data_IF_530281612909
#
_entry.id   IF_530281612909
#
_cell.length_a   1.000
_cell.length_b   1.000
_cell.length_c   1.000
_cell.angle_alpha   90.00
_cell.angle_beta   90.00
_cell.angle_gamma   90.00
#
_symmetry.space_group_name_H-M   'P 1'
#
loop_
_entity.id
_entity.type
_entity.pdbx_description
1 polymer ?
#
# COMPACT_ATOMS: atom_id res chain seq x y z
N UNK A 1 -58.17 57.61 35.14
CA UNK A 1 -58.37 57.43 36.48
C UNK A 1 -57.15 56.76 36.99
N UNK A 2 -56.33 57.54 37.99
CA UNK A 2 -55.36 56.78 38.09
C UNK A 2 -55.46 55.93 39.54
N UNK A 3 -54.24 54.97 39.97
CA UNK A 3 -53.85 54.50 41.41
C UNK A 3 -54.89 53.50 41.24
N UNK A 4 -53.84 52.29 41.93
CA UNK A 4 -52.65 52.25 43.01
C UNK A 4 -52.23 50.63 42.56
N UNK A 5 -51.08 50.27 43.30
CA UNK A 5 -50.50 49.70 44.19
C UNK A 5 -50.13 47.77 44.62
N UNK A 6 -49.08 47.19 44.39
CA UNK A 6 -48.83 46.57 45.29
C UNK A 6 -48.59 44.83 44.51
N UNK A 7 -47.83 44.13 44.42
CA UNK A 7 -46.91 43.65 44.83
C UNK A 7 -46.30 42.38 45.95
N UNK A 8 -45.54 41.02 44.97
CA UNK A 8 -45.08 40.05 45.71
C UNK A 8 -46.10 38.85 46.98
N UNK A 9 -45.82 37.91 47.25
CA UNK A 9 -44.92 36.65 47.14
C UNK A 9 -44.97 35.14 47.57
N UNK A 10 -44.23 34.09 46.53
CA UNK A 10 -44.01 32.78 47.32
C UNK A 10 -45.00 31.87 47.59
N UNK A 11 -44.79 30.58 47.80
CA UNK A 11 -43.99 29.44 47.03
C UNK A 11 -44.72 28.30 46.80
N UNK A 12 -43.83 27.39 46.19
CA UNK A 12 -43.31 25.57 45.67
C UNK A 12 -44.53 24.59 46.01
N UNK A 13 -43.91 23.63 44.88
CA UNK A 13 -44.09 22.06 44.67
C UNK A 13 -45.00 21.33 44.88
N UNK A 14 -45.81 20.60 43.69
CA UNK A 14 -45.58 19.35 43.87
C UNK A 14 -46.31 18.57 42.38
N UNK A 15 -45.06 18.05 41.79
CA UNK A 15 -45.02 16.90 40.93
C UNK A 15 -45.82 16.53 39.70
N UNK A 16 -44.99 16.92 38.49
CA UNK A 16 -44.91 15.64 37.16
C UNK A 16 -45.96 15.84 36.28
N UNK A 17 -46.09 15.73 35.43
CA UNK A 17 -46.29 14.78 34.28
C UNK A 17 -45.38 15.27 33.03
N UNK A 18 -45.40 13.95 32.12
CA UNK A 18 -44.08 14.02 31.33
C UNK A 18 -44.17 14.17 29.97
N UNK A 19 -43.08 15.13 29.70
CA UNK A 19 -42.49 14.69 28.20
C UNK A 19 -43.20 14.73 26.94
N UNK A 20 -43.17 15.51 25.85
CA UNK A 20 -42.32 15.49 24.40
C UNK A 20 -41.95 16.59 23.86
N UNK A 21 -40.65 17.18 23.71
CA UNK A 21 -40.00 17.95 22.36
C UNK A 21 -38.89 17.02 21.76
N UNK A 22 -38.87 16.29 21.15
CA UNK A 22 -38.35 16.17 20.40
C UNK A 22 -37.34 17.04 19.60
N UNK A 23 -36.10 17.23 20.38
CA UNK A 23 -34.79 18.01 19.76
C UNK A 23 -34.13 17.03 18.96
N UNK A 24 -33.92 17.00 17.29
CA UNK A 24 -33.56 16.78 16.85
C UNK A 24 -31.56 16.98 17.01
N UNK A 25 -31.16 16.25 17.96
CA UNK A 25 -29.81 16.26 17.60
C UNK A 25 -29.24 15.52 16.42
N UNK A 26 -29.06 16.24 15.87
CA UNK A 26 -27.80 15.55 14.81
C UNK A 26 -26.38 15.66 14.98
N UNK A 27 -25.92 14.06 15.95
CA UNK A 27 -25.16 13.56 16.18
C UNK A 27 -24.55 13.74 14.31
N UNK A 28 -23.80 14.59 14.35
CA UNK A 28 -22.69 14.46 13.30
C UNK A 28 -21.70 13.62 13.78
N UNK A 29 -21.73 12.08 13.49
CA UNK A 29 -20.46 11.52 13.76
C UNK A 29 -19.61 11.88 12.60
N UNK A 30 -18.58 12.61 13.38
CA UNK A 30 -17.47 12.78 13.16
C UNK A 30 -16.97 10.81 13.13
N UNK A 31 -17.10 10.77 11.61
CA UNK A 31 -16.15 9.56 11.09
C UNK A 31 -14.68 9.73 11.08
N UNK A 32 -14.05 9.14 12.31
CA UNK A 32 -12.42 9.31 12.01
C UNK A 32 -11.86 8.81 10.27
N UNK A 33 -11.37 10.29 9.99
CA UNK A 33 -10.78 10.11 8.53
C UNK A 33 -9.91 8.72 8.79
N UNK A 34 -9.97 7.65 8.49
CA UNK A 34 -9.12 6.46 8.78
C UNK A 34 -7.74 7.01 7.63
N UNK A 35 -7.01 7.83 8.04
CA UNK A 35 -6.05 7.79 7.14
C UNK A 35 -5.09 6.59 6.85
N UNK A 36 -5.01 6.07 5.77
CA UNK A 36 -5.04 4.85 5.05
C UNK A 36 -3.16 4.53 5.36
N UNK A 37 -2.11 5.75 5.37
CA UNK A 37 -1.06 5.63 5.61
C UNK A 37 0.53 5.80 6.55
N UNK A 38 1.03 6.75 5.95
CA UNK A 38 2.28 7.48 7.09
C UNK A 38 1.02 8.79 7.65
N UNK A 39 0.67 8.78 8.92
CA UNK A 39 0.37 9.88 10.17
C UNK A 39 2.15 10.59 9.98
N UNK A 40 2.32 12.31 9.99
CA UNK A 40 3.06 12.36 10.73
C UNK A 40 3.09 12.92 12.19
N UNK A 41 3.59 13.24 13.06
CA UNK A 41 3.71 13.85 14.45
C UNK A 41 4.68 14.13 14.82
N UNK A 42 4.82 15.21 15.77
CA UNK A 42 6.13 16.02 16.06
C UNK A 42 5.82 16.41 17.39
N UNK A 43 6.74 16.74 18.29
CA UNK A 43 6.75 17.79 19.39
C UNK A 43 6.99 19.06 19.35
N UNK A 44 6.13 19.99 19.83
CA UNK A 44 6.22 21.26 19.87
C UNK A 44 6.74 22.27 21.21
N UNK A 45 6.56 20.93 21.68
CA UNK A 45 6.89 21.42 23.72
C UNK A 45 7.98 20.96 24.11
N UNK A 46 8.80 20.04 23.78
CA UNK A 46 9.81 19.99 24.50
C UNK A 46 10.92 19.33 23.08
N UNK A 47 12.12 20.32 23.37
CA UNK A 47 13.49 20.04 22.51
C UNK A 47 14.31 18.49 22.78
N UNK A 48 14.82 17.88 22.34
CA UNK A 48 15.49 16.52 22.96
C UNK A 48 16.71 16.03 21.98
N UNK A 49 17.79 15.80 22.57
CA UNK A 49 18.83 15.38 21.51
C UNK A 49 18.74 14.24 20.44
N UNK A 50 19.58 13.95 19.25
CA UNK A 50 18.92 13.07 18.44
C UNK A 50 18.54 11.48 18.67
N UNK A 51 19.22 11.10 19.37
CA UNK A 51 19.14 10.03 20.11
C UNK A 51 17.73 9.91 21.24
N UNK A 52 17.54 10.64 21.77
CA UNK A 52 16.14 11.11 22.49
C UNK A 52 14.99 10.84 21.76
N UNK A 53 15.26 11.63 20.74
CA UNK A 53 13.98 12.06 19.58
C UNK A 53 13.52 10.88 18.90
N UNK A 54 15.16 9.70 18.98
CA UNK A 54 14.40 8.57 18.05
C UNK A 54 13.72 7.37 19.31
N UNK A 55 13.98 7.68 20.19
CA UNK A 55 13.29 7.04 21.39
C UNK A 55 11.91 7.50 21.85
N UNK A 56 11.81 8.92 21.34
CA UNK A 56 10.43 9.48 22.51
C UNK A 56 9.50 8.79 21.08
N UNK A 57 10.18 8.75 19.58
CA UNK A 57 9.71 8.85 18.23
C UNK A 57 9.16 7.15 18.50
N UNK A 58 9.89 6.05 18.89
CA UNK A 58 9.44 4.86 18.76
C UNK A 58 8.68 4.47 19.92
N UNK A 59 8.74 5.28 21.05
CA UNK A 59 7.63 4.78 22.12
C UNK A 59 6.17 5.57 22.06
N UNK A 60 6.21 6.16 20.94
CA UNK A 60 4.76 6.82 20.59
C UNK A 60 4.05 6.57 19.42
N UNK A 61 4.68 6.64 18.63
CA UNK A 61 4.93 6.32 16.89
C UNK A 61 5.47 4.89 16.79
N UNK A 62 6.10 5.07 15.19
CA UNK A 62 7.23 3.96 14.64
C UNK A 62 8.43 4.55 15.21
N UNK A 63 8.91 5.52 14.27
CA UNK A 63 10.28 5.76 14.25
C UNK A 63 10.27 7.40 14.17
N UNK A 64 11.81 7.77 13.95
CA UNK A 64 11.79 9.14 13.06
C UNK A 64 11.04 9.09 11.58
N UNK A 65 10.85 10.32 11.36
CA UNK A 65 10.97 10.18 9.89
C UNK A 65 11.66 9.54 9.25
N UNK A 66 11.63 9.33 7.84
CA UNK A 66 12.68 8.83 6.92
C UNK A 66 11.96 9.13 5.49
N UNK A 67 12.49 9.39 4.81
CA UNK A 67 11.78 9.88 3.46
C UNK A 67 12.07 9.26 2.04
N UNK A 68 10.93 9.17 1.19
CA UNK A 68 11.74 7.89 0.47
C UNK A 68 11.76 8.86 -0.66
N UNK A 69 10.97 10.24 -0.95
CA UNK A 69 11.06 11.01 -2.14
C UNK A 69 10.91 12.75 -1.40
N UNK A 70 11.00 13.22 -2.70
CA UNK A 70 10.85 15.07 -2.16
C UNK A 70 9.43 15.02 -2.07
N UNK A 71 8.70 14.50 -2.72
CA UNK A 71 7.14 14.96 -2.25
C UNK A 71 6.73 14.52 -1.07
N UNK A 72 7.60 12.99 -0.35
CA UNK A 72 7.49 13.34 1.26
C UNK A 72 7.66 13.99 1.94
N UNK A 73 9.17 14.50 1.73
CA UNK A 73 9.51 16.17 2.58
C UNK A 73 8.74 16.90 2.72
N UNK A 74 8.40 17.30 1.23
CA UNK A 74 7.83 18.62 1.16
C UNK A 74 6.17 18.61 1.95
N UNK A 75 5.86 17.58 2.01
CA UNK A 75 4.11 17.06 3.29
C UNK A 75 4.93 17.18 4.51
N UNK A 76 5.69 16.79 4.77
CA UNK A 76 5.75 17.03 6.11
C UNK A 76 6.16 18.43 6.39
N UNK A 77 7.06 18.81 4.98
CA UNK A 77 7.04 20.13 5.92
C UNK A 77 6.15 21.58 5.33
N UNK A 78 5.24 20.89 5.03
CA UNK A 78 3.86 21.72 4.83
C UNK A 78 3.23 21.44 6.35
N UNK A 79 3.16 20.34 7.07
CA UNK A 79 2.35 19.97 7.86
C UNK A 79 3.31 20.76 9.66
N UNK A 80 4.60 20.97 9.11
CA UNK A 80 5.64 21.54 10.62
C UNK A 80 5.42 22.91 10.87
N UNK A 81 5.25 23.18 11.76
CA UNK A 81 5.01 24.81 12.24
C UNK A 81 6.67 26.22 11.72
N UNK A 82 6.01 26.41 11.18
CA UNK A 82 6.82 28.11 10.75
C UNK A 82 7.55 28.30 11.88
N UNK A 83 9.51 28.23 11.32
CA UNK A 83 10.42 28.37 12.43
C UNK A 83 11.53 29.51 11.99
N UNK A 84 11.63 30.61 13.15
CA UNK A 84 12.79 31.78 11.94
C UNK A 84 13.88 31.25 12.27
N UNK A 85 14.02 30.40 12.97
CA UNK A 85 15.71 30.02 13.78
C UNK A 85 15.37 28.60 14.24
N UNK A 86 16.88 28.01 14.70
CA UNK A 86 16.73 27.00 15.46
C UNK A 86 16.21 27.09 16.95
N UNK A 87 15.81 25.65 17.70
CA UNK A 87 15.91 24.80 17.37
C UNK A 87 14.90 24.20 15.90
N UNK A 88 15.31 23.81 15.16
CA UNK A 88 13.98 22.99 13.94
C UNK A 88 14.25 21.69 14.32
N UNK A 89 13.97 20.94 13.35
CA UNK A 89 13.15 19.08 13.67
C UNK A 89 14.35 18.55 12.88
N UNK A 90 14.63 17.57 14.08
CA UNK A 90 15.04 16.28 13.77
C UNK A 90 14.53 15.17 12.90
N UNK A 91 15.14 14.40 11.85
CA UNK A 91 15.32 13.46 10.66
C UNK A 91 16.09 12.24 10.78
N UNK A 92 15.50 10.98 10.71
CA UNK A 92 16.03 10.00 11.32
C UNK A 92 17.67 9.62 9.70
N UNK A 93 18.25 10.52 9.85
CA UNK A 93 19.37 10.02 8.63
C UNK A 93 20.13 10.32 9.37
N UNK A 94 21.29 9.53 9.34
CA UNK A 94 22.28 9.21 10.34
C UNK A 94 23.64 8.62 9.06
N UNK A 95 24.74 9.33 10.18
CA UNK A 95 25.86 8.54 9.94
C UNK A 95 27.06 8.27 11.33
N UNK A 96 27.70 7.32 11.49
CA UNK A 96 28.70 7.10 12.59
C UNK A 96 30.34 7.42 12.29
N UNK A 97 30.45 7.78 11.03
CA UNK A 97 31.84 7.99 10.45
C UNK A 97 31.80 9.14 9.83
N UNK A 98 32.81 10.08 9.24
CA UNK A 98 32.96 11.06 8.26
C UNK A 98 32.78 10.79 7.16
N UNK A 99 33.61 9.67 6.70
CA UNK A 99 33.46 8.71 5.28
C UNK A 99 32.45 8.09 5.08
N UNK A 100 32.02 7.92 5.88
CA UNK A 100 29.93 7.05 5.10
C UNK A 100 29.19 8.08 4.05
N UNK A 101 28.71 7.10 3.73
CA UNK A 101 27.33 7.50 3.85
C UNK A 101 26.13 7.63 4.46
N UNK A 102 24.83 8.89 4.23
CA UNK A 102 24.06 8.84 5.17
C UNK A 102 23.08 8.13 4.85
N UNK A 103 22.67 7.27 5.90
CA UNK A 103 21.93 6.29 5.96
C UNK A 103 20.85 6.67 6.83
N UNK A 104 19.45 5.78 6.16
CA UNK A 104 17.91 6.46 6.98
C UNK A 104 17.90 4.79 7.64
N UNK A 105 17.54 5.61 9.05
CA UNK A 105 16.85 4.82 9.94
C UNK A 105 15.67 4.09 9.58
N UNK A 106 15.58 2.59 10.21
CA UNK A 106 14.74 1.74 9.57
C UNK A 106 15.25 0.79 8.70
N UNK A 107 15.02 1.10 7.12
CA UNK A 107 15.33 0.27 6.22
C UNK A 107 16.90 0.66 5.60
N UNK A 108 17.62 1.22 6.31
CA UNK A 108 18.86 1.30 5.68
C UNK A 108 19.09 1.62 4.39
N UNK A 109 18.27 2.47 4.08
CA UNK A 109 18.34 3.09 2.50
C UNK A 109 19.71 3.93 2.11
N UNK A 110 20.19 4.41 1.71
CA UNK A 110 20.59 5.58 1.12
C UNK A 110 20.56 6.50 0.61
N UNK A 111 19.34 6.79 0.44
CA UNK A 111 19.05 7.74 -0.94
C UNK A 111 18.60 9.05 -0.36
N UNK A 112 19.09 10.04 -0.86
CA UNK A 112 19.40 11.32 -0.44
C UNK A 112 18.87 12.00 -1.81
N UNK A 113 17.98 13.14 -1.70
CA UNK A 113 17.31 13.72 -2.86
C UNK A 113 18.05 14.75 -3.45
N UNK A 114 18.62 14.77 -4.93
CA UNK A 114 19.24 16.03 -5.28
C UNK A 114 19.27 17.68 -4.65
N UNK A 115 18.25 17.93 -4.28
CA UNK A 115 18.13 19.09 -3.48
C UNK A 115 17.66 18.99 -2.19
N UNK A 116 18.17 17.91 -1.46
CA UNK A 116 17.56 17.82 0.40
C UNK A 116 18.42 18.82 0.73
N UNK A 117 19.71 18.80 0.90
CA UNK A 117 20.43 19.23 1.39
C UNK A 117 20.25 21.20 1.04
N UNK A 118 20.57 21.90 2.17
CA UNK A 118 20.78 23.25 1.80
C UNK A 118 21.96 23.79 1.13
N UNK A 119 22.12 24.88 1.11
CA UNK A 119 23.56 25.48 0.06
C UNK A 119 24.65 25.32 0.70
N UNK A 120 25.87 24.78 0.80
CA UNK A 120 26.78 24.52 1.30
C UNK A 120 27.23 23.01 2.50
N UNK A 121 25.28 22.33 2.72
CA UNK A 121 25.55 21.18 3.27
C UNK A 121 25.69 20.02 2.43
N UNK A 122 26.32 18.82 3.12
CA UNK A 122 26.40 18.90 4.31
C UNK A 122 27.70 19.15 4.46
N UNK A 123 28.57 20.11 6.08
CA UNK A 123 29.17 20.88 5.85
C UNK A 123 30.58 20.35 7.43
N UNK A 124 29.68 19.58 7.97
CA UNK A 124 30.73 19.15 9.03
C UNK A 124 31.32 20.29 9.86
N UNK A 125 30.69 21.52 10.20
CA UNK A 125 31.19 22.93 10.37
C UNK A 125 32.04 22.84 12.00
N UNK A 126 31.02 21.84 13.14
CA UNK A 126 31.27 21.79 14.41
C UNK A 126 31.33 20.36 14.64
N UNK A 127 32.24 19.58 14.02
CA UNK A 127 33.49 18.38 13.81
C UNK A 127 31.77 17.58 14.43
N UNK A 128 32.10 16.18 14.16
CA UNK A 128 31.14 15.12 14.52
C UNK A 128 30.01 15.30 13.97
N UNK A 129 28.83 16.03 13.36
CA UNK A 129 27.33 16.46 12.79
C UNK A 129 27.21 15.37 12.08
N UNK A 130 26.94 14.65 12.68
CA UNK A 130 26.08 13.12 11.98
C UNK A 130 24.59 12.76 12.12
N UNK A 131 23.95 13.64 12.59
CA UNK A 131 22.70 14.05 12.68
C UNK A 131 22.19 14.72 11.93
N UNK A 132 21.04 14.37 11.52
CA UNK A 132 20.22 15.56 10.25
C UNK A 132 19.23 16.29 10.71
N UNK A 133 18.89 18.10 10.77
CA UNK A 133 18.25 18.36 11.10
C UNK A 133 17.42 18.96 9.95
N UNK A 134 16.04 19.09 9.70
CA UNK A 134 15.48 19.84 8.58
C UNK A 134 14.84 21.35 8.79
N UNK A 135 14.93 22.33 8.23
CA UNK A 135 14.70 23.35 7.84
C UNK A 135 13.37 23.35 7.57
N UNK A 136 12.73 24.77 8.45
CA UNK A 136 10.67 25.26 8.30
C UNK A 136 11.02 26.45 8.34
N UNK A 137 11.96 27.12 7.78
CA UNK A 137 11.62 28.49 7.67
C UNK A 137 10.72 29.55 6.22
N UNK A 138 10.50 30.18 6.58
CA UNK A 138 10.02 30.61 5.09
C UNK A 138 11.19 31.13 4.03
N UNK A 139 12.27 30.70 4.61
CA UNK A 139 13.29 31.58 3.70
C UNK A 139 13.51 29.99 1.99
N UNK A 140 14.66 30.66 1.22
CA UNK A 140 15.05 29.64 -0.06
C UNK A 140 15.41 28.29 1.12
N UNK A 141 15.79 27.98 2.17
CA UNK A 141 15.95 26.82 2.59
C UNK A 141 14.90 25.86 3.45
N UNK A 142 13.84 26.49 2.90
CA UNK A 142 12.59 25.74 3.38
C UNK A 142 12.69 24.39 2.98
N UNK A 143 12.47 23.58 3.96
CA UNK A 143 12.99 21.85 3.20
C UNK A 143 13.72 21.63 3.33
N UNK A 144 14.75 22.07 3.53
CA UNK A 144 16.40 21.70 2.91
C UNK A 144 16.86 20.85 4.86
N UNK A 145 17.98 20.72 4.39
CA UNK A 145 18.99 19.57 5.51
C UNK A 145 20.06 20.55 5.96
N UNK A 146 20.08 20.27 7.43
CA UNK A 146 21.57 20.68 7.33
C UNK A 146 22.17 19.61 8.75
N UNK A 147 23.28 19.33 8.71
CA UNK A 147 24.16 18.23 9.50
C UNK A 147 24.08 18.64 10.83
N UNK A 148 24.42 18.25 11.76
CA UNK A 148 24.18 19.04 13.08
C UNK A 148 24.60 18.10 14.05
N UNK A 149 25.71 18.31 15.44
CA UNK A 149 25.72 17.60 16.12
C UNK A 149 24.57 17.08 16.80
N UNK A 150 24.87 15.66 17.13
CA UNK A 150 23.22 14.78 17.43
C UNK A 150 22.93 14.91 19.04
N UNK A 151 24.45 15.60 19.71
CA UNK A 151 23.75 16.31 20.90
C UNK A 151 23.30 17.42 21.05
N UNK A 152 22.80 18.46 20.12
CA UNK A 152 22.01 19.24 20.19
C UNK A 152 20.69 18.89 20.10
N UNK A 153 19.90 20.17 20.80
CA UNK A 153 18.35 20.07 21.18
C UNK A 153 17.57 19.86 20.34
N UNK A 154 16.82 19.36 19.81
CA UNK A 154 15.51 20.08 18.83
C UNK A 154 14.34 19.32 18.48
N UNK A 155 13.46 19.40 17.81
CA UNK A 155 11.81 18.83 18.03
C UNK A 155 12.23 17.28 17.28
N UNK A 156 11.76 16.30 18.11
CA UNK A 156 11.87 15.30 17.31
C UNK A 156 10.31 15.55 16.01
N UNK A 157 10.58 14.53 14.62
CA UNK A 157 9.43 14.12 13.42
C UNK A 157 9.36 12.58 13.68
N UNK A 158 8.24 12.65 13.78
CA UNK A 158 7.73 11.22 13.43
C UNK A 158 6.96 10.60 12.72
N UNK A 159 7.24 9.50 12.00
CA UNK A 159 5.99 8.79 11.41
C UNK A 159 5.02 7.54 12.25
N UNK A 160 3.92 7.22 12.02
CA UNK A 160 3.54 5.73 12.85
C UNK A 160 3.25 5.13 11.04
N UNK A 161 3.36 3.99 11.39
CA UNK A 161 3.38 3.74 9.91
C UNK A 161 1.70 2.58 10.51
N UNK A 162 1.08 2.38 8.73
CA UNK A 162 0.12 1.75 8.65
C UNK A 162 0.45 0.56 8.19
N UNK A 163 1.38 0.54 7.72
CA UNK A 163 1.69 -1.39 7.14
C UNK A 163 1.77 -2.43 8.53
N UNK A 164 0.66 -3.19 8.62
CA UNK A 164 0.71 -4.61 8.97
C UNK A 164 1.52 -5.92 8.39
N UNK A 165 1.53 -6.80 8.78
CA UNK A 165 1.93 -8.29 8.08
C UNK A 165 0.84 -8.55 7.90
N UNK A 166 -0.73 -8.44 7.37
CA UNK A 166 -1.96 -8.37 7.21
C UNK A 166 -2.55 -7.40 6.47
N UNK A 167 -2.11 -6.51 5.82
CA UNK A 167 -2.04 -5.22 5.03
C UNK A 167 -2.21 -6.07 3.94
N UNK A 168 -1.55 -6.45 2.97
CA UNK A 168 -1.00 -7.23 1.72
C UNK A 168 -1.64 -9.09 2.36
N UNK A 169 -2.34 -9.70 1.40
CA UNK A 169 -2.30 -11.00 1.50
C UNK A 169 -1.46 -11.86 0.46
N UNK A 170 -1.11 -11.47 -0.41
CA UNK A 170 0.03 -11.66 -1.55
C UNK A 170 1.29 -10.88 -2.06
N UNK A 171 1.81 -10.06 -1.38
CA UNK A 171 2.66 -9.18 -1.66
C UNK A 171 2.80 -7.92 -0.75
N UNK A 172 4.17 -7.23 -0.93
CA UNK A 172 4.46 -6.08 0.08
C UNK A 172 3.75 -4.84 0.47
N UNK A 173 3.58 -4.52 1.30
CA UNK A 173 2.72 -3.29 1.80
C UNK A 173 3.73 -2.57 1.52
N UNK A 174 3.92 -1.31 1.03
CA UNK A 174 4.38 -0.18 0.93
C UNK A 174 3.48 1.47 1.11
N UNK A 175 4.43 2.03 1.92
CA UNK A 175 3.80 3.15 2.85
C UNK A 175 3.87 4.48 1.97
N UNK A 176 2.68 5.24 1.93
CA UNK A 176 2.39 6.32 0.87
C UNK A 176 1.95 7.58 2.09
N UNK A 177 2.41 8.87 1.09
CA UNK A 177 1.52 9.79 2.25
C UNK A 177 0.23 9.45 2.51
N UNK A 178 -0.29 9.58 3.70
CA UNK A 178 -1.79 9.28 3.95
C UNK A 178 -2.40 7.93 3.81
N UNK A 179 -1.66 7.55 2.60
CA UNK A 179 -2.22 5.89 2.63
C UNK A 179 -1.16 4.93 2.37
N UNK A 180 -1.88 3.73 2.15
CA UNK A 180 -1.01 2.36 1.91
C UNK A 180 -1.08 1.60 0.66
N UNK A 181 -0.44 1.09 0.07
CA UNK A 181 -0.58 0.50 -1.10
C UNK A 181 -0.25 -1.08 -0.97
N UNK A 182 -0.65 -2.21 -1.81
CA UNK A 182 0.38 -3.61 -2.01
C UNK A 182 1.18 -3.67 -2.96
N UNK A 183 2.09 -3.97 -3.54
CA UNK A 183 2.64 -4.55 -4.19
C UNK A 183 2.48 -5.77 -4.60
N UNK A 184 1.77 -6.26 -5.09
CA UNK A 184 1.30 -7.78 -5.69
C UNK A 184 2.66 -8.53 -5.99
N UNK A 185 2.36 -9.69 -5.21
CA UNK A 185 3.34 -10.66 -6.08
C UNK A 185 2.86 -11.17 -7.26
N UNK A 186 3.96 -12.20 -8.17
CA UNK A 186 3.39 -12.00 -9.71
C UNK A 186 2.09 -13.31 -9.52
N UNK A 187 1.00 -12.74 -9.91
CA UNK A 187 -0.20 -13.75 -10.36
C UNK A 187 -1.04 -13.34 -9.55
N UNK A 188 -1.03 -12.43 -8.68
CA UNK A 188 -2.10 -11.40 -7.64
C UNK A 188 -2.72 -10.67 -8.31
N UNK A 189 -3.56 -9.70 -7.94
CA UNK A 189 -3.94 -8.63 -8.10
C UNK A 189 -5.16 -8.20 -7.24
N UNK A 190 -5.74 -6.66 -7.25
CA UNK A 190 -6.31 -5.88 -6.37
C UNK A 190 -5.46 -5.50 -5.07
N UNK A 191 -6.36 -4.44 -4.51
CA UNK A 191 -6.30 -3.35 -3.21
C UNK A 191 -5.13 -4.20 -2.51
N UNK A 192 -5.39 -4.99 -1.92
CA UNK A 192 -4.72 -6.29 -0.94
C UNK A 192 -4.38 -7.45 -1.53
N UNK A 193 -3.88 -7.46 -2.85
CA UNK A 193 -3.52 -8.89 -3.59
C UNK A 193 -4.15 -9.94 -3.27
N UNK A 194 -5.75 -9.84 -3.06
CA UNK A 194 -6.12 -11.28 -2.26
C UNK A 194 -6.66 -12.01 -3.94
N UNK A 195 -6.79 -11.34 -4.59
CA UNK A 195 -7.41 -12.49 -6.30
C UNK A 195 -6.20 -12.30 -6.96
N UNK A 196 -5.83 -13.72 -7.32
CA UNK A 196 -5.21 -14.10 -8.29
C UNK A 196 -5.72 -14.18 -9.71
N UNK A 197 -4.73 -14.23 -10.56
CA UNK A 197 -4.94 -14.00 -11.89
C UNK A 197 -5.55 -15.02 -12.79
N UNK A 198 -6.79 -14.91 -13.18
CA UNK A 198 -7.59 -15.47 -14.10
C UNK A 198 -7.05 -15.97 -15.16
N UNK A 199 -6.61 -17.10 -15.87
CA UNK A 199 -6.98 -17.22 -17.10
C UNK A 199 -8.19 -17.58 -17.86
N UNK A 200 -8.27 -16.56 -19.26
CA UNK A 200 -9.37 -17.37 -19.93
C UNK A 200 -10.44 -18.90 -20.06
N UNK A 201 -11.68 -18.72 -19.83
CA UNK A 201 -12.18 -20.11 -19.60
C UNK A 201 -12.30 -21.00 -20.81
N UNK A 202 -11.87 -22.19 -20.24
CA UNK A 202 -11.08 -23.51 -21.95
C UNK A 202 -12.57 -23.89 -21.77
N UNK A 203 -13.20 -23.80 -23.28
CA UNK A 203 -14.11 -24.12 -23.19
C UNK A 203 -14.26 -25.92 -23.40
N UNK A 204 -15.55 -26.57 -23.69
CA UNK A 204 -15.12 -28.40 -23.51
C UNK A 204 -14.77 -28.42 -24.67
N UNK A 205 -14.33 -29.95 -24.47
CA UNK A 205 -13.50 -30.46 -25.84
C UNK A 205 -14.53 -31.19 -26.58
N UNK A 206 -14.43 -30.72 -28.11
CA UNK A 206 -15.72 -32.01 -28.69
C UNK A 206 -14.58 -33.21 -28.46
N UNK A 207 -15.21 -34.14 -28.42
CA UNK A 207 -15.01 -35.40 -27.99
C UNK A 207 -13.78 -36.03 -27.61
N UNK A 208 -13.52 -35.30 -26.53
CA UNK A 208 -12.81 -35.08 -25.21
C UNK A 208 -13.29 -34.54 -23.77
N UNK A 209 -12.51 -34.31 -22.93
CA UNK A 209 -12.48 -34.11 -21.54
C UNK A 209 -10.84 -33.05 -20.93
N UNK A 210 -11.35 -32.18 -20.33
CA UNK A 210 -10.59 -31.50 -19.09
C UNK A 210 -10.68 -31.86 -18.27
N UNK A 211 -9.48 -31.72 -17.10
CA UNK A 211 -9.45 -31.65 -15.63
C UNK A 211 -8.54 -30.73 -15.32
N UNK A 212 -9.18 -29.50 -14.44
CA UNK A 212 -8.11 -28.72 -13.83
C UNK A 212 -7.92 -28.79 -12.50
N UNK A 213 -6.61 -28.82 -12.08
CA UNK A 213 -6.42 -28.88 -10.46
C UNK A 213 -7.14 -27.72 -10.12
N UNK A 214 -7.67 -28.29 -8.29
CA UNK A 214 -8.40 -27.68 -7.83
C UNK A 214 -9.63 -26.96 -7.85
N UNK A 215 -10.88 -27.32 -9.45
CA UNK A 215 -11.65 -27.43 -10.26
C UNK A 215 -11.29 -25.47 -10.16
N UNK A 216 -10.47 -24.58 -10.30
CA UNK A 216 -10.66 -23.22 -10.91
C UNK A 216 -9.68 -22.83 -11.76
N UNK A 217 -9.68 -21.82 -12.51
CA UNK A 217 -8.62 -21.34 -13.74
C UNK A 217 -7.70 -20.75 -13.41
N UNK A 218 -7.04 -20.17 -11.85
CA UNK A 218 -6.69 -19.43 -11.56
C UNK A 218 -4.79 -19.45 -12.23
N UNK A 219 -4.15 -18.56 -11.55
CA UNK A 219 -2.75 -18.76 -11.43
C UNK A 219 -2.29 -20.21 -10.84
N UNK A 220 -1.33 -20.50 -11.20
CA UNK A 220 -0.77 -21.61 -11.14
C UNK A 220 -1.97 -22.99 -11.52
N UNK A 221 -2.93 -23.43 -11.57
CA UNK A 221 -3.70 -24.10 -12.00
C UNK A 221 -3.31 -24.91 -13.00
N UNK A 222 -3.15 -25.91 -13.30
CA UNK A 222 -2.83 -27.16 -14.19
C UNK A 222 -3.87 -27.88 -14.92
N UNK A 223 -4.50 -28.04 -16.22
CA UNK A 223 -5.58 -28.22 -16.82
C UNK A 223 -4.85 -29.52 -17.65
N UNK A 224 -5.41 -30.96 -17.57
CA UNK A 224 -4.90 -32.05 -18.26
C UNK A 224 -5.82 -32.02 -19.59
N UNK A 225 -5.61 -32.74 -20.65
CA UNK A 225 -6.80 -32.93 -21.71
C UNK A 225 -6.63 -34.40 -22.12
N UNK A 226 -7.55 -34.95 -22.43
CA UNK A 226 -7.86 -36.01 -22.87
C UNK A 226 -8.99 -36.65 -23.74
N UNK A 227 -8.92 -36.72 -24.79
CA UNK A 227 -9.08 -37.32 -26.07
C UNK A 227 -10.05 -38.81 -25.57
N UNK A 228 -11.54 -38.69 -26.21
CA UNK A 228 -12.00 -39.69 -25.83
C UNK A 228 -11.40 -41.19 -26.87
N UNK A 229 -11.98 -42.08 -26.83
CA UNK A 229 -12.03 -43.55 -27.39
C UNK A 229 -12.03 -43.42 -29.05
N UNK A 230 -10.77 -43.67 -29.88
CA UNK A 230 -10.85 -43.08 -31.40
C UNK A 230 -10.60 -42.16 -31.63
N UNK A 231 -10.19 -40.93 -30.94
CA UNK A 231 -9.49 -39.69 -31.60
C UNK A 231 -8.41 -39.31 -30.62
N UNK A 232 -7.46 -38.83 -31.73
CA UNK A 232 -5.90 -38.01 -30.84
C UNK A 232 -6.18 -36.87 -30.37
N UNK A 233 -5.03 -36.41 -29.36
CA UNK A 233 -5.02 -35.03 -28.82
C UNK A 233 -4.00 -34.69 -29.69
N UNK A 234 -3.97 -33.31 -30.78
CA UNK A 234 -3.27 -32.16 -31.01
C UNK A 234 -3.15 -30.99 -30.40
N UNK A 235 -1.67 -30.84 -29.67
CA UNK A 235 -1.53 -30.08 -28.91
C UNK A 235 -0.56 -30.25 -27.42
N UNK A 236 -0.86 -29.63 -26.80
CA UNK A 236 -0.19 -29.57 -25.08
C UNK A 236 -1.19 -30.47 -24.63
N UNK A 237 -0.80 -31.58 -24.24
CA UNK A 237 -1.69 -32.54 -22.94
C UNK A 237 -2.13 -31.80 -21.98
N UNK A 238 -1.00 -30.92 -21.80
CA UNK A 238 -0.96 -29.93 -20.35
C UNK A 238 -1.09 -28.47 -20.35
N UNK A 239 -2.11 -27.68 -20.04
CA UNK A 239 -1.22 -26.20 -19.75
C UNK A 239 -1.85 -25.66 -18.80
N UNK A 240 -0.73 -25.09 -17.80
CA UNK A 240 -0.94 -24.15 -16.78
C UNK A 240 -1.20 -22.73 -16.62
N UNK A 241 -1.82 -22.16 -16.00
CA UNK A 241 -2.14 -20.91 -15.60
C UNK A 241 -1.31 -19.96 -15.24
N UNK A 242 -0.50 -19.27 -16.33
CA UNK A 242 0.50 -17.91 -15.63
C UNK A 242 0.37 -16.98 -14.64
N UNK A 243 0.94 -15.92 -14.28
CA UNK A 243 1.14 -15.04 -13.73
C UNK A 243 0.47 -13.66 -14.22
N UNK A 244 0.31 -13.83 -15.98
CA UNK A 244 -0.17 -12.58 -16.60
C UNK A 244 -1.62 -13.38 -16.88
N UNK A 245 -2.57 -14.15 -16.69
CA UNK A 245 -3.42 -14.41 -16.80
C UNK A 245 -3.46 -15.12 -18.25
N UNK A 246 -2.36 -16.01 -18.98
CA UNK A 246 -2.56 -16.70 -19.88
C UNK A 246 -2.08 -17.91 -19.58
N UNK A 247 -2.35 -18.93 -20.37
CA UNK A 247 -2.21 -20.25 -20.45
C UNK A 247 -0.87 -20.83 -20.99
N UNK A 248 -0.04 -21.61 -20.42
CA UNK A 248 1.27 -22.05 -20.95
C UNK A 248 1.29 -21.99 -22.18
N UNK A 249 0.32 -23.06 -22.94
CA UNK A 249 0.17 -23.35 -23.96
C UNK A 249 -1.54 -23.29 -24.79
N UNK A 250 -1.80 -23.21 -26.09
CA UNK A 250 -2.61 -22.70 -26.51
C UNK A 250 -4.02 -24.30 -26.26
N UNK A 251 -5.22 -24.13 -25.90
CA UNK A 251 -5.92 -25.16 -25.92
C UNK A 251 -6.26 -26.08 -26.95
N UNK A 252 -5.52 -27.32 -26.46
CA UNK A 252 -5.71 -28.60 -27.72
C UNK A 252 -7.27 -29.22 -27.98
N UNK A 253 -6.63 -29.85 -29.33
CA UNK A 253 -8.30 -30.37 -30.11
C UNK A 253 -7.75 -31.75 -30.21
N UNK A 254 -9.36 -32.62 -29.90
CA UNK A 254 -8.98 -34.00 -30.56
C UNK A 254 -9.52 -34.19 -32.08
N UNK A 255 -8.78 -34.67 -32.65
CA UNK A 255 -9.05 -35.51 -34.13
C UNK A 255 -9.43 -36.48 -34.23
N UNK A 256 -10.24 -37.09 -35.19
CA UNK A 256 -10.87 -38.83 -35.77
C UNK A 256 -9.39 -39.29 -36.05
N UNK A 257 -8.67 -40.87 -35.35
CA UNK A 257 -7.94 -41.09 -36.02
C UNK A 257 -8.50 -41.83 -37.59
N UNK A 258 -7.88 -41.16 -38.72
CA UNK A 258 -8.06 -41.52 -40.03
C UNK A 258 -8.18 -43.39 -40.59
N UNK A 259 -8.90 -44.05 -40.83
CA UNK A 259 -8.53 -44.91 -40.45
C UNK A 259 -8.91 -45.11 -42.48
N UNK A 260 -7.73 -46.22 -42.66
CA UNK A 260 -7.56 -46.15 -44.31
C UNK A 260 -8.29 -47.12 -44.59
N UNK A 261 -9.63 -46.87 -45.75
CA UNK A 261 -10.53 -47.65 -46.29
C UNK A 261 -10.48 -48.61 -46.81
N UNK A 262 -10.71 -50.12 -46.53
CA UNK A 262 -10.01 -50.89 -47.70
C UNK A 262 -9.76 -50.29 -49.36
N UNK A 263 -8.13 -50.64 -49.25
CA UNK A 263 -8.13 -50.93 -50.94
C UNK A 263 -9.26 -51.85 -51.72
N UNK A 264 -10.07 -50.63 -52.44
CA UNK A 264 -10.94 -51.56 -53.33
C UNK A 264 -9.82 -52.27 -54.38
N UNK A 265 -10.26 -53.73 -54.66
CA UNK A 265 -9.32 -54.75 -55.05
C UNK A 265 -10.02 -54.70 -56.60
N UNK A 266 -8.87 -54.43 -57.33
CA UNK A 266 -9.54 -53.89 -58.82
C UNK A 266 -9.57 -54.77 -59.69
N UNK A 267 -11.08 -56.13 -58.77
CA UNK A 267 -11.41 -57.04 -59.95
C UNK A 267 -12.95 -57.34 -59.99
N UNK A 268 -13.82 -56.41 -60.34
CA UNK A 268 -15.01 -56.94 -60.70
C UNK A 268 -15.42 -56.63 -62.45
N UNK A 269 -14.31 -57.59 -63.30
CA UNK A 269 -14.29 -57.55 -64.77
C UNK A 269 -15.41 -58.43 -65.20
N UNK A 270 -16.73 -57.37 -65.12
CA UNK A 270 -18.10 -57.92 -65.39
C UNK A 270 -18.20 -58.14 -66.82
N UNK A 271 -17.42 -59.33 -67.73
CA UNK A 271 -17.75 -59.20 -68.94
C UNK A 271 -19.46 -58.91 -69.11
N UNK A 272 -20.07 -58.06 -70.18
CA UNK A 272 -20.84 -57.87 -70.77
C UNK A 272 -21.11 -59.48 -71.54
N UNK A 273 -22.16 -60.03 -71.64
CA UNK A 273 -22.37 -60.95 -72.61
C UNK A 273 -24.36 -60.77 -73.23
N UNK A 274 -24.25 -60.36 -74.10
CA UNK A 274 -25.06 -60.43 -74.75
C UNK A 274 -26.59 -60.50 -74.48
#
# INVERSE_FOLDING_TARGET
MLDWKIKETFDDCVLLRKMSWTILLILVFFQPETSFGWTYHFSDAETMNWTEARKWCQSRFSDMVAFQNQKENDHVVSLLPNRTGSPYYWIGITKNHLNETWKWIGNNSTWVGNHSWATKEPNNVHVNEFCVEIYVNNGPNRGKWNDEKCSNKKFPVCYKAQCENTSCERGSCQETIDNTTCLCEAGFYGDRCQTAMGCAPLPRLDHGHHSCSGGTQKFHTTCTFKCNPGFILIGSSVVTCKAIGIWSQPRPFCSSKCQKGPVGDPKSNQRLNV
#
